data_IF_609378188114
#
_entry.id   IF_609378188114
#
_cell.length_a   1.000
_cell.length_b   1.000
_cell.length_c   1.000
_cell.angle_alpha   90.00
_cell.angle_beta   90.00
_cell.angle_gamma   90.00
#
_symmetry.space_group_name_H-M   'P 1'
#
loop_
_entity.id
_entity.type
_entity.pdbx_description
1 polymer ?
#
# COMPACT_ATOMS: atom_id res chain seq x y z
N UNK A 1 -2.49 -0.61 -14.20
CA UNK A 1 -1.71 -1.43 -14.12
C UNK A 1 -2.39 -2.87 -14.91
N UNK A 2 -1.47 -3.09 -15.60
CA UNK A 2 -2.17 -4.42 -16.49
C UNK A 2 -1.71 -5.71 -15.88
N UNK A 3 -0.50 -5.82 -15.09
CA UNK A 3 0.10 -7.08 -14.09
C UNK A 3 1.15 -6.84 -13.31
N UNK A 4 0.74 -7.52 -12.43
CA UNK A 4 1.81 -6.90 -10.83
C UNK A 4 2.62 -8.51 -10.11
N UNK A 5 3.54 -8.27 -9.97
CA UNK A 5 4.46 -9.89 -9.22
C UNK A 5 4.69 -8.94 -7.74
N UNK A 6 4.91 -9.39 -6.88
CA UNK A 6 5.31 -9.42 -5.40
C UNK A 6 5.78 -10.83 -4.95
N UNK A 7 7.14 -10.24 -4.63
CA UNK A 7 7.45 -11.35 -3.72
C UNK A 7 8.67 -10.81 -2.53
N UNK A 8 8.52 -11.47 -1.41
CA UNK A 8 9.59 -10.83 -0.12
C UNK A 8 9.82 -12.25 0.18
N UNK A 9 11.49 -11.88 0.85
CA UNK A 9 12.59 -12.38 1.30
C UNK A 9 12.46 -12.68 3.07
N UNK A 10 12.73 -13.44 3.88
CA UNK A 10 12.86 -13.67 4.61
C UNK A 10 13.31 -12.79 5.65
N UNK A 11 14.49 -11.86 5.23
CA UNK A 11 15.63 -10.74 5.02
C UNK A 11 14.65 -9.48 5.12
N UNK A 12 13.70 -9.42 4.84
CA UNK A 12 12.73 -8.12 4.64
C UNK A 12 12.63 -7.66 3.62
N UNK A 13 13.78 -7.69 2.50
CA UNK A 13 13.70 -7.30 0.99
C UNK A 13 12.53 -7.74 0.71
N UNK A 14 11.80 -6.85 -0.37
CA UNK A 14 10.98 -7.34 -1.08
C UNK A 14 11.58 -6.79 -2.63
N UNK A 15 10.73 -7.55 -3.84
CA UNK A 15 10.95 -7.44 -5.42
C UNK A 15 9.81 -6.97 -5.72
N UNK A 16 9.49 -6.11 -6.35
CA UNK A 16 7.96 -5.60 -7.25
C UNK A 16 8.55 -5.52 -8.49
N UNK A 17 8.02 -6.20 -9.42
CA UNK A 17 7.42 -6.57 -10.65
C UNK A 17 6.72 -5.93 -11.20
N UNK A 18 6.19 -4.38 -12.40
CA UNK A 18 5.44 -4.28 -12.30
C UNK A 18 5.22 -4.04 -14.28
N UNK A 19 4.33 -4.30 -14.36
CA UNK A 19 4.12 -3.93 -15.98
C UNK A 19 2.72 -2.91 -15.80
N UNK A 20 2.98 -2.02 -16.76
CA UNK A 20 2.22 -0.56 -17.04
C UNK A 20 1.73 0.09 -17.78
N UNK A 21 0.88 -0.12 -18.52
CA UNK A 21 -0.11 0.37 -19.50
C UNK A 21 -0.67 2.05 -19.38
N UNK A 22 -0.51 2.96 -20.35
CA UNK A 22 -1.27 3.83 -20.65
C UNK A 22 -2.85 3.49 -20.79
N UNK A 23 -4.03 4.69 -20.70
CA UNK A 23 -5.10 4.14 -20.66
C UNK A 23 -5.34 3.76 -22.44
N UNK A 24 -4.65 4.30 -23.00
CA UNK A 24 -4.59 4.42 -24.63
C UNK A 24 -4.45 2.73 -24.46
N UNK A 25 -3.25 1.93 -23.75
CA UNK A 25 -3.39 0.90 -24.01
C UNK A 25 -1.43 0.68 -24.28
N UNK A 26 -0.86 1.69 -24.60
CA UNK A 26 0.51 2.02 -25.00
C UNK A 26 1.38 1.53 -23.76
N UNK A 27 2.60 1.25 -23.68
CA UNK A 27 3.79 0.95 -22.78
C UNK A 27 4.20 2.33 -22.68
N UNK A 28 4.66 2.57 -21.00
CA UNK A 28 4.92 3.42 -20.91
C UNK A 28 7.03 3.27 -21.29
N UNK A 29 7.56 3.85 -22.17
CA UNK A 29 8.81 3.71 -23.13
C UNK A 29 9.67 4.77 -22.73
N UNK A 30 9.09 5.76 -22.34
CA UNK A 30 9.97 7.05 -22.02
C UNK A 30 10.79 7.03 -21.30
N UNK A 31 12.02 7.31 -20.85
CA UNK A 31 12.79 7.20 -19.79
C UNK A 31 12.24 8.43 -18.99
N UNK A 32 12.33 9.41 -18.85
CA UNK A 32 12.01 10.44 -17.65
C UNK A 32 10.05 9.93 -17.24
N UNK A 33 9.19 9.65 -17.96
CA UNK A 33 8.27 8.77 -16.81
C UNK A 33 8.42 7.83 -16.60
N UNK A 34 9.46 6.77 -16.83
CA UNK A 34 9.59 5.59 -15.97
C UNK A 34 10.42 5.84 -15.12
N UNK A 35 11.52 6.86 -14.68
CA UNK A 35 12.25 7.52 -13.72
C UNK A 35 10.67 8.31 -12.89
N UNK A 36 10.04 8.79 -13.30
CA UNK A 36 9.24 9.86 -12.49
C UNK A 36 8.02 8.75 -11.98
N UNK A 37 7.48 7.56 -12.20
CA UNK A 37 6.78 6.43 -11.78
C UNK A 37 7.86 5.37 -10.65
N UNK A 38 9.11 5.73 -11.23
CA UNK A 38 10.03 4.53 -10.16
C UNK A 38 10.64 5.43 -8.96
N UNK A 39 10.40 6.71 -9.41
CA UNK A 39 10.70 7.85 -7.92
C UNK A 39 9.42 7.82 -7.10
N UNK A 40 8.33 7.55 -7.28
CA UNK A 40 7.36 7.14 -6.80
C UNK A 40 6.91 6.54 -6.14
N UNK A 41 6.96 5.04 -6.41
CA UNK A 41 7.43 3.86 -6.39
C UNK A 41 8.22 3.66 -5.03
N UNK A 42 9.30 4.17 -5.12
CA UNK A 42 10.59 4.20 -4.09
C UNK A 42 9.68 4.90 -2.70
N UNK A 43 9.37 6.43 -3.03
CA UNK A 43 8.98 6.88 -2.13
C UNK A 43 7.81 6.46 -1.53
N UNK A 44 6.61 5.94 -1.79
CA UNK A 44 5.83 5.17 -1.44
C UNK A 44 6.40 3.59 -0.48
N UNK A 45 7.34 3.39 -1.02
CA UNK A 45 7.86 2.17 -0.41
C UNK A 45 8.61 2.31 0.53
N UNK A 46 9.52 3.04 0.85
CA UNK A 46 10.23 3.74 2.19
C UNK A 46 9.32 3.88 3.15
N UNK A 47 7.84 3.81 2.96
CA UNK A 47 7.33 4.31 3.97
C UNK A 47 5.62 3.43 4.32
N UNK A 48 5.68 2.29 3.54
CA UNK A 48 5.21 1.44 3.60
C UNK A 48 4.16 1.29 4.13
N UNK A 49 2.50 1.52 4.27
CA UNK A 49 1.80 1.16 5.28
C UNK A 49 1.78 0.48 6.26
N UNK A 50 1.90 -0.16 7.68
CA UNK A 50 2.12 -0.65 8.75
C UNK A 50 0.88 -0.93 9.28
N UNK A 51 0.57 -2.35 9.20
CA UNK A 51 -0.26 -3.02 9.60
C UNK A 51 0.15 -3.87 10.08
N UNK A 52 -0.42 -4.07 11.59
CA UNK A 52 -0.37 -5.24 13.26
C UNK A 52 -1.49 -5.54 13.14
N UNK A 53 -1.44 -6.79 13.20
CA UNK A 53 -2.66 -7.59 14.25
C UNK A 53 -2.30 -8.08 15.63
N UNK A 54 -3.14 -7.28 16.30
CA UNK A 54 -2.10 -7.78 18.12
C UNK A 54 -3.78 -8.12 18.46
N UNK A 55 -3.31 -9.09 19.46
CA UNK A 55 -4.06 -10.04 20.10
C UNK A 55 -3.90 -9.71 21.90
N UNK A 56 -4.80 -8.77 22.34
CA UNK A 56 -4.57 -8.29 23.64
C UNK A 56 -5.81 -9.02 24.69
N UNK A 57 -5.77 -10.43 24.67
CA UNK A 57 -6.59 -11.16 25.71
C UNK A 57 -7.39 -11.56 25.06
N UNK A 58 -9.12 -10.94 25.46
CA UNK A 58 -10.37 -11.82 24.79
C UNK A 58 -10.30 -10.24 23.03
N UNK A 59 -9.59 -9.39 23.21
CA UNK A 59 -10.18 -8.74 22.00
C UNK A 59 -8.71 -8.61 20.67
N UNK A 60 -9.16 -8.59 19.54
CA UNK A 60 -8.54 -8.90 18.11
C UNK A 60 -8.10 -6.96 17.82
N UNK A 61 -7.03 -6.45 18.14
CA UNK A 61 -6.47 -4.99 17.72
C UNK A 61 -6.12 -5.10 16.28
N UNK A 62 -6.55 -4.08 15.85
CA UNK A 62 -5.68 -3.76 14.57
C UNK A 62 -5.17 -2.44 14.76
N UNK A 63 -3.44 -2.47 14.14
CA UNK A 63 -3.12 -1.43 14.56
C UNK A 63 -2.62 -0.51 12.96
N UNK A 64 -3.09 0.69 12.30
CA UNK A 64 -2.88 1.23 11.32
C UNK A 64 -1.86 2.36 11.31
N UNK A 65 -0.86 2.00 11.13
CA UNK A 65 0.26 3.17 10.96
C UNK A 65 0.50 3.37 9.19
N UNK A 66 -0.82 4.38 8.84
CA UNK A 66 0.10 5.39 7.76
C UNK A 66 0.95 6.29 7.96
N UNK A 67 2.14 6.26 7.06
CA UNK A 67 2.68 7.45 7.19
C UNK A 67 2.47 8.88 6.54
N UNK A 68 2.05 10.21 7.37
CA UNK A 68 1.51 11.57 6.86
C UNK A 68 1.85 11.31 5.48
N UNK A 69 0.66 11.74 4.74
CA UNK A 69 1.16 12.52 3.48
C UNK A 69 2.31 13.67 3.74
N UNK A 70 3.76 13.61 2.61
CA UNK A 70 4.67 14.14 2.69
C UNK A 70 4.87 15.44 3.31
N UNK A 71 4.49 16.24 3.63
CA UNK A 71 3.62 17.44 4.34
C UNK A 71 3.45 17.14 5.69
N UNK A 72 3.60 16.10 6.15
CA UNK A 72 3.55 16.04 7.18
C UNK A 72 1.80 16.11 8.20
N UNK A 73 1.39 16.75 6.79
CA UNK A 73 -0.35 17.32 7.23
C UNK A 73 -1.10 16.73 6.68
N UNK A 74 -2.02 15.62 7.39
CA UNK A 74 -3.39 15.09 6.63
C UNK A 74 -4.31 14.15 7.22
N UNK A 75 -5.21 13.83 7.15
CA UNK A 75 -5.97 12.16 7.69
C UNK A 75 -5.62 11.20 6.88
N UNK A 76 -5.04 9.72 7.41
CA UNK A 76 -4.49 8.90 7.04
C UNK A 76 -5.60 8.65 5.88
N UNK A 77 -5.82 8.64 5.01
CA UNK A 77 -6.97 7.98 3.90
C UNK A 77 -7.40 7.04 4.35
N UNK A 78 -6.45 5.93 4.77
CA UNK A 78 -5.97 4.71 4.84
C UNK A 78 -7.38 4.46 5.82
N UNK A 79 -7.91 5.26 7.16
CA UNK A 79 -8.77 4.66 7.98
C UNK A 79 -10.31 4.25 6.93
N UNK A 80 -10.23 4.57 6.05
CA UNK A 80 -12.07 4.65 5.40
C UNK A 80 -11.44 3.02 4.63
N UNK A 81 -10.74 3.01 3.60
CA UNK A 81 -10.41 1.74 3.32
C UNK A 81 -9.84 0.32 3.84
N UNK A 82 -9.78 0.68 5.32
CA UNK A 82 -9.68 -0.76 5.53
C UNK A 82 -10.59 -0.81 6.91
N UNK A 83 -11.55 0.01 6.97
CA UNK A 83 -12.88 0.18 7.67
C UNK A 83 -14.03 -0.80 6.72
N UNK A 84 -13.31 -0.18 5.26
CA UNK A 84 -14.43 -0.64 4.25
C UNK A 84 -14.25 -2.08 3.83
N UNK A 85 -13.01 -2.26 3.62
CA UNK A 85 -12.36 -3.99 3.62
C UNK A 85 -12.79 -4.80 4.81
N UNK A 86 -12.67 -4.85 6.10
CA UNK A 86 -13.34 -5.34 7.17
C UNK A 86 -14.52 -5.42 7.10
N UNK A 87 -15.41 -4.69 6.92
CA UNK A 87 -16.66 -4.64 6.92
C UNK A 87 -17.14 -5.82 5.20
N UNK A 88 -16.59 -5.24 4.37
CA UNK A 88 -16.62 -6.28 3.69
C UNK A 88 -16.29 -7.79 3.37
N UNK A 89 -16.02 -8.28 4.44
CA UNK A 89 -14.77 -8.95 5.09
C UNK A 89 -15.82 -9.61 6.28
N UNK A 90 -16.49 -9.44 6.75
CA UNK A 90 -17.83 -9.09 7.73
C UNK A 90 -17.19 -9.02 9.48
N UNK A 91 -16.16 -8.83 9.41
CA UNK A 91 -15.31 -8.70 10.35
C UNK A 91 -15.74 -7.14 11.53
N UNK A 92 -16.25 -7.44 12.37
CA UNK A 92 -16.72 -6.43 13.29
C UNK A 92 -15.19 -5.54 13.84
N UNK A 93 -15.96 -4.75 13.68
CA UNK A 93 -14.48 -3.62 13.95
C UNK A 93 -15.03 -2.44 15.43
N UNK A 94 -16.43 -2.36 15.86
CA UNK A 94 -16.55 -2.14 16.88
C UNK A 94 -18.13 -2.95 17.62
N UNK A 95 -18.27 -3.58 19.06
CA UNK A 95 -18.62 -4.04 19.59
C UNK A 95 -19.67 -2.63 19.85
#
# INVERSE_FOLDING_TARGET
>A
IAHGRFSSNPKGYCELDLFIVQADGKKIVGPEKQESIFSRLRMEMLYPLRLTIANRGPDTELLIANPVELCGKGRPRVFYDVTLALKALGICIFS
#
